data_IF_400329794602
#
_entry.id   IF_400329794602
#
_cell.length_a   1.000
_cell.length_b   1.000
_cell.length_c   1.000
_cell.angle_alpha   90.00
_cell.angle_beta   90.00
_cell.angle_gamma   90.00
#
_symmetry.space_group_name_H-M   'P 1'
#
loop_
_entity.id
_entity.type
_entity.pdbx_description
1 polymer ?
#
# COMPACT_ATOMS: atom_id res chain seq x y z
N UNK A 1 6.21 -6.08 24.09
CA UNK A 1 5.90 -7.27 23.77
C UNK A 1 4.13 -7.80 23.41
N UNK A 2 3.39 -6.75 24.03
CA UNK A 2 1.73 -6.57 23.74
C UNK A 2 1.65 -5.64 23.05
N UNK A 3 2.21 -4.61 23.18
CA UNK A 3 1.97 -3.57 22.27
C UNK A 3 1.74 -3.61 20.38
N UNK A 4 2.86 -4.25 20.13
CA UNK A 4 3.11 -4.07 18.60
C UNK A 4 1.89 -4.70 17.99
N UNK A 5 1.84 -5.95 19.32
CA UNK A 5 0.08 -6.43 18.26
C UNK A 5 -0.95 -5.88 18.04
N UNK A 6 -1.37 -4.58 18.69
CA UNK A 6 -2.20 -3.91 18.28
C UNK A 6 -2.16 -3.55 17.13
N UNK A 7 -1.50 -2.97 16.69
CA UNK A 7 -1.24 -2.36 14.98
C UNK A 7 -1.13 -3.45 14.13
N UNK A 8 -1.17 -4.95 14.07
CA UNK A 8 -0.58 -5.94 13.40
C UNK A 8 -1.88 -7.16 13.51
N UNK A 9 -3.49 -6.38 14.16
CA UNK A 9 -4.06 -7.21 14.72
C UNK A 9 -3.72 -8.67 15.17
N UNK A 10 -4.04 -8.77 16.00
CA UNK A 10 -3.91 -10.30 17.05
C UNK A 10 -2.67 -11.15 17.13
N UNK A 11 -2.08 -11.37 18.13
CA UNK A 11 -1.12 -11.99 18.50
C UNK A 11 -0.55 -13.30 18.11
N UNK A 12 -1.58 -13.63 17.33
CA UNK A 12 -1.64 -15.32 16.51
C UNK A 12 -1.35 -14.99 15.30
N UNK A 13 -1.57 -13.72 14.43
CA UNK A 13 -0.89 -13.52 12.94
C UNK A 13 0.29 -12.80 12.69
N UNK A 14 1.34 -13.15 13.68
CA UNK A 14 2.83 -12.91 13.26
C UNK A 14 3.93 -13.67 13.90
N UNK A 15 4.20 -14.38 12.58
CA UNK A 15 5.72 -14.70 13.29
C UNK A 15 7.00 -13.77 13.47
N UNK A 16 7.38 -13.82 14.49
CA UNK A 16 8.29 -12.21 15.22
C UNK A 16 9.74 -12.99 14.93
N UNK A 17 10.70 -12.55 14.23
CA UNK A 17 12.18 -12.40 14.10
C UNK A 17 12.18 -11.44 15.05
N UNK A 18 13.42 -11.21 16.48
CA UNK A 18 13.92 -10.12 16.78
C UNK A 18 14.87 -9.40 15.89
N UNK A 19 15.27 -7.92 15.66
CA UNK A 19 15.96 -7.70 15.38
C UNK A 19 16.41 -6.33 16.78
N UNK A 20 17.74 -6.52 17.11
CA UNK A 20 17.74 -5.49 18.46
C UNK A 20 19.41 -5.09 17.22
N UNK A 21 19.00 -3.73 17.01
CA UNK A 21 19.94 -3.18 15.78
C UNK A 21 19.74 -1.84 16.21
N UNK A 22 20.66 -0.95 16.29
CA UNK A 22 20.61 0.56 16.40
C UNK A 22 19.57 1.08 14.87
N UNK A 23 18.81 0.93 15.24
CA UNK A 23 18.03 1.43 13.63
C UNK A 23 16.90 2.66 14.02
N UNK A 24 17.03 3.08 13.18
CA UNK A 24 16.24 4.80 13.20
C UNK A 24 15.14 4.00 13.41
N UNK A 25 14.02 4.97 14.69
CA UNK A 25 12.91 5.10 14.79
C UNK A 25 12.07 4.48 13.23
N UNK A 26 11.07 4.22 13.30
CA UNK A 26 10.27 3.96 12.64
C UNK A 26 9.17 5.39 12.09
N UNK A 27 8.93 6.16 12.75
CA UNK A 27 9.00 7.19 12.40
C UNK A 27 9.75 8.09 12.34
N UNK A 28 10.98 8.25 12.45
CA UNK A 28 12.28 8.92 11.64
C UNK A 28 12.43 8.39 10.41
N UNK A 29 12.26 7.15 10.37
CA UNK A 29 11.98 6.33 8.96
C UNK A 29 10.27 6.63 8.29
N UNK A 30 9.69 7.30 8.50
CA UNK A 30 8.23 7.43 8.17
C UNK A 30 8.58 9.05 7.35
N UNK A 31 7.46 8.86 6.36
CA UNK A 31 7.02 10.18 5.73
C UNK A 31 6.51 11.38 6.68
N UNK A 32 5.91 10.90 7.62
CA UNK A 32 5.31 11.85 8.60
C UNK A 32 6.45 12.80 9.39
N UNK A 33 7.37 12.81 9.39
CA UNK A 33 8.53 13.33 10.17
C UNK A 33 9.44 13.70 9.17
N UNK A 34 10.46 13.20 8.63
CA UNK A 34 11.53 13.29 7.72
C UNK A 34 11.19 13.25 5.98
N UNK A 35 10.15 12.95 5.94
CA UNK A 35 9.60 12.77 4.38
C UNK A 35 10.44 11.95 3.23
N UNK A 36 10.97 10.67 3.95
CA UNK A 36 11.58 9.86 3.16
C UNK A 36 11.22 9.21 2.49
N UNK A 37 10.35 9.22 1.55
CA UNK A 37 9.80 8.77 -0.04
C UNK A 37 9.20 7.87 0.17
N UNK A 38 8.46 7.64 1.43
CA UNK A 38 7.75 6.06 1.12
C UNK A 38 5.89 7.03 1.21
N UNK A 39 5.58 7.38 0.43
CA UNK A 39 4.23 8.28 0.29
C UNK A 39 3.30 7.04 -0.25
N UNK A 40 2.07 6.75 0.32
CA UNK A 40 1.06 6.40 -0.27
C UNK A 40 0.85 6.83 -1.55
N UNK A 41 -0.04 6.16 -2.88
CA UNK A 41 -0.24 6.53 -3.46
C UNK A 41 -1.41 6.70 -3.93
N UNK A 42 -2.32 7.41 -4.47
CA UNK A 42 -3.35 7.43 -5.17
C UNK A 42 -3.97 5.90 -5.67
N UNK A 43 -3.22 5.51 -6.47
CA UNK A 43 -3.40 3.97 -6.88
C UNK A 43 -3.73 2.77 -5.79
N UNK A 44 -2.76 3.47 -4.77
CA UNK A 44 -3.03 2.27 -3.59
C UNK A 44 -4.32 2.30 -2.78
N UNK A 45 -4.37 3.87 -2.60
CA UNK A 45 -5.81 4.81 -1.86
C UNK A 45 -7.18 3.94 -3.02
N UNK A 46 -6.78 4.08 -4.30
CA UNK A 46 -8.38 3.65 -4.86
C UNK A 46 -8.39 2.03 -4.72
N UNK A 47 -7.47 1.37 -4.17
CA UNK A 47 -7.37 -0.37 -3.65
C UNK A 47 -8.13 -0.80 -2.72
N UNK A 48 -8.67 0.03 -1.87
CA UNK A 48 -9.45 -0.07 -1.25
C UNK A 48 -10.80 -0.31 -0.94
N UNK A 49 -11.59 -1.26 -0.71
CA UNK A 49 -12.77 -1.66 -0.69
C UNK A 49 -13.62 -0.26 -0.31
N UNK A 50 -14.76 -0.68 -0.17
CA UNK A 50 -16.02 0.54 0.48
C UNK A 50 -16.46 -0.93 1.04
N UNK A 51 -16.35 -0.19 2.78
CA UNK A 51 -16.62 -1.16 3.93
C UNK A 51 -18.25 -1.97 3.70
N UNK A 52 -19.47 -1.31 3.39
CA UNK A 52 -20.48 -1.58 3.52
C UNK A 52 -20.88 -2.59 2.50
N UNK A 53 -20.48 -2.91 1.04
CA UNK A 53 -20.39 -3.36 0.14
C UNK A 53 -19.40 -4.39 -0.16
N UNK A 54 -18.53 -4.38 0.11
CA UNK A 54 -16.81 -4.90 -0.31
C UNK A 54 -16.73 -4.84 -1.60
N UNK A 55 -16.90 -3.93 -2.22
CA UNK A 55 -17.06 -3.21 -3.83
C UNK A 55 -15.79 -2.62 -4.21
N UNK A 56 -15.51 -2.57 -5.17
CA UNK A 56 -14.49 -1.27 -5.80
C UNK A 56 -14.64 0.00 -5.89
N UNK A 57 -13.88 0.76 -5.31
CA UNK A 57 -14.82 2.16 -5.37
C UNK A 57 -15.58 2.33 -7.11
N UNK A 58 -14.71 1.97 -8.18
CA UNK A 58 -15.44 2.30 -9.57
C UNK A 58 -16.61 1.69 -9.81
N UNK A 59 -17.18 0.28 -8.83
CA UNK A 59 -18.36 -0.13 -8.67
C UNK A 59 -19.24 0.73 -8.84
N UNK A 60 -20.40 1.10 -9.51
CA UNK A 60 -21.50 2.40 -9.31
C UNK A 60 -22.10 2.37 -7.94
N UNK A 61 -21.97 0.74 -7.86
CA UNK A 61 -22.75 0.16 -6.53
C UNK A 61 -22.17 -0.19 -5.40
N UNK A 62 -21.02 0.66 -5.23
CA UNK A 62 -19.94 0.69 -3.96
C UNK A 62 -20.59 1.08 -2.76
N UNK A 63 -21.16 2.46 -3.24
CA UNK A 63 -21.17 3.58 -1.87
C UNK A 63 -20.05 4.53 -1.75
N UNK A 64 -19.62 4.23 -2.43
CA UNK A 64 -18.20 5.27 -2.31
C UNK A 64 -18.98 6.88 -2.76
N UNK A 65 -18.42 7.67 -1.59
CA UNK A 65 -19.01 9.29 -1.46
C UNK A 65 -17.89 10.04 -2.26
N UNK A 66 -16.92 9.61 -2.87
CA UNK A 66 -16.07 10.48 -3.81
C UNK A 66 -15.07 11.06 -3.45
N UNK A 67 -14.19 12.15 -3.37
CA UNK A 67 -12.71 12.71 -3.19
C UNK A 67 -13.42 14.26 -2.95
N UNK A 68 -14.55 14.62 -2.66
CA UNK A 68 -14.75 16.17 -2.41
C UNK A 68 -13.93 16.53 -1.22
N UNK A 69 -14.44 15.95 0.01
CA UNK A 69 -13.43 16.05 0.93
C UNK A 69 -13.02 15.13 1.58
N UNK A 70 -12.03 14.93 2.49
CA UNK A 70 -11.29 14.05 3.35
C UNK A 70 -12.67 13.54 3.78
N UNK A 71 -13.48 13.45 4.44
CA UNK A 71 -14.38 12.85 5.19
C UNK A 71 -14.92 11.79 4.13
N UNK A 72 -15.61 12.35 2.61
CA UNK A 72 -15.91 11.82 1.44
C UNK A 72 -15.10 10.38 1.22
N UNK A 73 -13.85 10.63 0.97
CA UNK A 73 -12.68 9.82 0.54
C UNK A 73 -12.23 8.78 1.73
N UNK A 74 -12.55 9.03 2.93
CA UNK A 74 -12.14 7.55 3.77
C UNK A 74 -13.23 7.35 4.85
N UNK A 75 -14.51 7.85 4.74
CA UNK A 75 -15.40 7.16 4.79
C UNK A 75 -16.35 5.99 4.20
N UNK A 76 -16.78 4.55 4.96
CA UNK A 76 -17.44 4.00 4.12
C UNK A 76 -16.14 2.91 3.27
N UNK A 77 -14.59 3.25 4.04
CA UNK A 77 -13.57 2.28 3.19
C UNK A 77 -13.16 1.06 4.16
N UNK A 78 -12.55 0.78 3.48
CA UNK A 78 -11.95 -0.80 4.53
C UNK A 78 -10.95 -0.16 5.32
N UNK A 79 -11.48 -0.49 6.76
CA UNK A 79 -10.67 0.08 7.82
C UNK A 79 -8.57 -0.11 7.54
N UNK A 80 -8.45 -1.08 7.10
CA UNK A 80 -7.06 -0.94 6.81
C UNK A 80 -6.37 0.14 5.99
N UNK A 81 -7.34 1.03 5.34
CA UNK A 81 -6.73 1.79 4.59
C UNK A 81 -6.22 3.35 5.85
N UNK A 82 -7.20 3.28 6.98
CA UNK A 82 -6.66 3.74 7.79
C UNK A 82 -5.94 3.50 8.92
N UNK A 83 -5.56 2.60 8.70
CA UNK A 83 -4.40 1.63 9.31
C UNK A 83 -2.83 1.98 8.43
N UNK A 84 -2.91 2.31 6.91
CA UNK A 84 -2.31 1.99 6.67
C UNK A 84 -1.28 3.70 6.13
N UNK A 85 -2.68 4.58 6.16
CA UNK A 85 -2.88 5.91 5.53
C UNK A 85 -2.54 7.13 7.01
N UNK A 86 -2.29 7.75 7.23
CA UNK A 86 -2.05 8.90 8.32
C UNK A 86 -3.49 9.48 7.76
N UNK A 87 -4.45 9.70 8.81
CA UNK A 87 -5.83 10.36 8.47
C UNK A 87 -5.37 12.10 8.69
N UNK A 88 -5.51 13.25 7.78
CA UNK A 88 -5.75 14.41 8.54
C UNK A 88 -6.77 14.87 9.93
N UNK A 89 -6.09 15.22 10.81
CA UNK A 89 -6.79 15.33 12.09
C UNK A 89 -6.09 14.33 12.86
N UNK A 90 -5.92 13.33 12.54
CA UNK A 90 -5.13 12.26 13.93
C UNK A 90 -4.16 12.36 14.82
N UNK A 91 -4.25 11.97 15.89
CA UNK A 91 -2.84 12.18 16.94
C UNK A 91 -2.47 11.17 16.29
N UNK A 92 -0.60 11.63 16.92
CA UNK A 92 0.31 11.33 16.42
C UNK A 92 1.12 10.97 17.35
N UNK A 93 2.39 10.46 17.59
CA UNK A 93 3.36 10.67 18.71
C UNK A 93 4.51 10.80 17.65
N UNK A 94 4.98 11.79 17.86
CA UNK A 94 6.71 12.21 16.85
C UNK A 94 7.42 11.91 18.27
N UNK A 95 8.85 11.31 17.73
CA UNK A 95 9.99 10.87 18.72
C UNK A 95 10.36 12.14 19.13
N UNK A 96 10.68 13.06 18.27
CA UNK A 96 11.44 14.43 18.70
C UNK A 96 10.12 15.58 20.14
N UNK A 97 9.07 15.60 19.12
CA UNK A 97 8.30 16.30 19.72
C UNK A 97 7.19 15.82 20.44
N UNK A 98 7.24 14.67 21.04
CA UNK A 98 5.84 14.08 21.59
C UNK A 98 4.95 14.20 21.01
N UNK A 99 3.46 13.91 21.58
CA UNK A 99 2.35 14.16 20.83
C UNK A 99 2.27 15.61 19.90
N UNK A 100 1.36 14.76 18.84
CA UNK A 100 1.21 15.99 17.85
C UNK A 100 0.12 15.13 17.45
N UNK A 101 -0.73 16.38 16.83
CA UNK A 101 -2.36 16.07 15.73
C UNK A 101 -1.63 16.69 14.34
N UNK A 102 -2.05 15.07 13.32
CA UNK A 102 -1.54 15.71 12.23
C UNK A 102 -2.83 16.80 12.07
N UNK A 103 -2.31 17.64 10.82
CA UNK A 103 -2.48 18.81 10.50
C UNK A 103 -4.51 18.41 9.61
N UNK A 104 -5.24 19.12 9.83
CA UNK A 104 -6.55 19.14 9.94
C UNK A 104 -6.81 18.76 8.23
N UNK A 105 -5.76 18.81 7.25
CA UNK A 105 -6.02 18.99 5.82
C UNK A 105 -4.79 17.99 5.39
N UNK A 106 -4.93 17.64 3.82
CA UNK A 106 -3.38 17.39 3.44
C UNK A 106 -2.35 18.53 3.29
N UNK A 107 -1.25 17.69 3.20
CA UNK A 107 -0.11 18.73 3.22
C UNK A 107 0.45 18.62 2.35
N UNK A 108 1.21 19.09 1.02
CA UNK A 108 1.92 18.80 0.14
C UNK A 108 3.39 19.22 0.71
N UNK A 109 4.25 18.57 0.83
CA UNK A 109 5.79 18.85 1.06
C UNK A 109 6.79 18.00 0.05
N UNK A 110 7.69 18.29 -0.09
CA UNK A 110 9.17 17.36 -0.44
C UNK A 110 8.98 15.78 0.16
N UNK A 111 8.56 15.79 1.30
CA UNK A 111 8.56 14.73 2.30
C UNK A 111 7.20 14.18 1.74
N UNK A 112 6.14 14.87 1.54
CA UNK A 112 4.63 14.30 0.93
C UNK A 112 3.94 14.46 0.13
N UNK A 113 4.66 14.19 -1.33
CA UNK A 113 4.53 14.80 -2.50
C UNK A 113 3.24 14.35 -3.10
N UNK A 114 2.59 13.26 -2.46
CA UNK A 114 1.40 12.90 -2.94
C UNK A 114 -0.22 13.03 -2.04
N UNK A 115 0.07 14.05 -1.42
CA UNK A 115 -0.36 14.78 0.06
C UNK A 115 -1.14 13.59 1.05
N UNK A 116 -0.42 12.23 0.72
CA UNK A 116 -0.98 10.82 1.28
C UNK A 116 0.13 10.82 2.53
N UNK A 117 -0.21 10.60 3.85
CA UNK A 117 1.20 9.67 5.02
C UNK A 117 1.08 8.76 5.16
N UNK A 118 1.96 7.79 5.21
CA UNK A 118 2.36 6.75 5.62
C UNK A 118 2.14 6.81 7.33
N UNK A 119 0.86 5.64 7.78
CA UNK A 119 0.59 5.28 9.49
C UNK A 119 1.33 3.98 9.70
N UNK A 120 0.94 2.89 9.08
CA UNK A 120 1.61 2.11 9.11
C UNK A 120 3.02 1.81 9.46
N UNK A 121 3.48 1.24 10.76
CA UNK A 121 4.24 1.15 11.29
C UNK A 121 4.51 2.22 12.33
N UNK A 122 3.82 3.07 12.51
CA UNK A 122 4.06 3.94 13.36
C UNK A 122 4.38 3.49 14.80
N UNK A 123 5.10 4.46 15.81
CA UNK A 123 5.23 4.33 17.01
C UNK A 123 3.87 4.25 17.99
N UNK A 124 3.59 4.02 18.50
CA UNK A 124 2.02 4.36 19.52
C UNK A 124 2.54 4.71 20.77
N UNK A 125 4.00 4.73 21.31
CA UNK A 125 4.87 5.51 22.17
C UNK A 125 5.81 6.17 21.80
N UNK A 126 6.33 7.11 22.87
CA UNK A 126 7.45 8.20 22.14
C UNK A 126 8.74 7.35 22.80
N UNK A 127 9.79 6.63 21.60
CA UNK A 127 11.03 6.39 22.10
C UNK A 127 11.86 7.32 21.61
N UNK A 128 13.24 7.69 22.28
CA UNK A 128 14.33 8.26 21.39
C UNK A 128 14.88 8.06 20.59
N UNK A 129 15.31 8.94 19.41
CA UNK A 129 15.83 9.06 18.51
C UNK A 129 16.39 7.94 18.51
N UNK A 130 16.80 7.17 16.68
CA UNK A 130 17.55 5.97 16.79
C UNK A 130 17.84 4.88 17.72
N UNK A 131 16.88 4.42 18.17
CA UNK A 131 16.73 4.09 19.40
C UNK A 131 15.44 2.96 19.79
N UNK A 132 14.53 2.58 18.03
CA UNK A 132 13.73 1.90 17.58
C UNK A 132 14.11 0.51 18.18
N UNK A 133 12.89 -0.15 18.67
CA UNK A 133 13.58 -1.50 19.52
C UNK A 133 11.99 -2.43 19.06
N UNK A 134 11.47 -2.20 17.81
CA UNK A 134 10.41 -2.88 16.63
C UNK A 134 10.87 -3.87 16.24
N UNK A 135 10.37 -5.01 16.72
CA UNK A 135 10.56 -6.31 15.63
C UNK A 135 9.93 -5.51 13.97
N UNK A 136 10.42 -6.29 13.15
CA UNK A 136 10.19 -6.78 11.87
C UNK A 136 9.36 -7.58 11.43
N UNK A 137 8.60 -7.95 10.59
CA UNK A 137 8.07 -9.20 10.54
C UNK A 137 8.91 -9.92 9.07
N UNK A 138 9.47 -10.60 9.14
CA UNK A 138 9.74 -11.65 8.33
C UNK A 138 9.16 -12.22 7.27
N UNK A 139 7.93 -12.72 8.31
CA UNK A 139 6.64 -13.80 7.51
C UNK A 139 5.62 -13.29 8.62
N UNK A 140 4.22 -12.62 7.89
CA UNK A 140 3.32 -13.16 8.57
C UNK A 140 1.88 -13.76 8.25
N UNK A 141 1.36 -14.56 9.60
CA UNK A 141 0.73 -15.32 9.10
C UNK A 141 -0.13 -14.69 7.41
N UNK A 142 -1.23 -13.72 7.61
CA UNK A 142 -1.96 -13.44 5.92
C UNK A 142 -0.80 -13.50 5.29
N UNK A 143 0.75 -13.29 5.07
CA UNK A 143 1.03 -13.77 3.91
C UNK A 143 0.80 -15.26 3.06
N UNK A 144 1.11 -15.90 4.12
CA UNK A 144 0.95 -17.75 4.09
C UNK A 144 -0.64 -18.25 3.69
N UNK A 145 -1.64 -17.26 4.08
CA UNK A 145 -2.96 -17.31 3.57
C UNK A 145 -3.15 -16.74 2.15
N UNK A 146 -2.57 -15.81 1.86
CA UNK A 146 -2.94 -14.90 0.79
C UNK A 146 -1.59 -16.04 0.03
N UNK A 147 -0.74 -16.27 -0.14
CA UNK A 147 -0.40 -17.34 -0.91
C UNK A 147 -1.06 -18.64 -1.24
N UNK A 148 -1.31 -19.39 0.03
CA UNK A 148 -2.78 -20.45 -0.63
C UNK A 148 -3.68 -19.89 -1.35
N UNK A 149 -4.23 -18.88 -0.82
CA UNK A 149 -5.43 -18.67 -1.86
C UNK A 149 -4.56 -18.10 -2.96
N UNK A 150 -3.98 -17.88 -3.37
CA UNK A 150 -3.23 -17.14 -4.72
C UNK A 150 -2.52 -18.56 -5.43
N UNK A 151 -2.03 -19.17 -5.27
CA UNK A 151 -1.69 -20.24 -5.56
C UNK A 151 -2.42 -21.36 -5.68
N UNK A 152 -3.95 -21.84 -5.09
CA UNK A 152 -4.49 -22.76 -5.12
C UNK A 152 -5.22 -22.50 -6.63
N UNK A 153 -5.60 -20.88 -6.64
CA UNK A 153 -6.47 -20.05 -8.00
C UNK A 153 -5.46 -20.48 -9.35
N UNK A 154 -4.23 -19.94 -9.14
CA UNK A 154 -3.75 -20.22 -10.46
C UNK A 154 -3.12 -21.36 -10.51
N UNK A 155 -2.84 -22.55 -10.20
CA UNK A 155 -3.18 -23.85 -10.27
C UNK A 155 -4.48 -24.24 -11.07
N UNK A 156 -5.59 -24.25 -10.33
CA UNK A 156 -6.77 -24.52 -10.42
C UNK A 156 -7.44 -23.57 -11.72
N UNK A 157 -7.42 -22.54 -12.16
CA UNK A 157 -8.43 -21.13 -12.75
C UNK A 157 -9.24 -21.24 -11.76
N UNK A 158 -9.73 -21.90 -10.53
CA UNK A 158 -11.18 -21.81 -9.75
C UNK A 158 -10.46 -21.78 -8.30
N UNK A 159 -11.59 -20.97 -7.10
CA UNK A 159 -10.95 -21.82 -5.75
C UNK A 159 -12.37 -21.67 -5.21
N UNK A 160 -12.74 -22.44 -4.66
CA UNK A 160 -13.90 -22.60 -3.52
C UNK A 160 -13.79 -21.95 -2.48
N UNK A 161 -14.91 -21.33 -2.29
CA UNK A 161 -15.75 -20.44 -0.97
C UNK A 161 -14.74 -21.45 0.32
N UNK A 162 -15.09 -22.61 0.45
CA UNK A 162 -14.01 -23.29 1.88
C UNK A 162 -12.44 -23.05 1.87
N UNK A 163 -12.06 -22.59 0.33
CA UNK A 163 -10.57 -22.03 0.28
C UNK A 163 -10.82 -20.78 1.08
N UNK A 164 -11.68 -20.22 0.06
CA UNK A 164 -11.41 -18.37 0.40
C UNK A 164 -12.02 -18.11 2.31
N UNK A 165 -12.67 -19.01 2.75
CA UNK A 165 -13.21 -19.19 4.37
C UNK A 165 -12.22 -19.57 5.01
N UNK A 166 -10.79 -20.27 4.72
CA UNK A 166 -9.67 -20.73 5.41
C UNK A 166 -8.25 -19.70 5.15
N UNK A 167 -9.13 -18.90 4.13
CA UNK A 167 -7.70 -17.51 3.92
C UNK A 167 -7.84 -16.45 3.50
N UNK A 168 -8.79 -15.62 2.42
CA UNK A 168 -9.03 -14.44 2.19
C UNK A 168 -9.72 -13.94 3.90
N UNK A 169 -10.81 -14.96 3.76
CA UNK A 169 -12.36 -14.81 4.79
C UNK A 169 -11.50 -14.30 6.23
N UNK A 170 -10.49 -14.77 6.53
CA UNK A 170 -9.88 -15.26 7.74
C UNK A 170 -9.41 -13.49 8.28
N UNK A 171 -8.79 -13.10 7.15
CA UNK A 171 -8.09 -11.65 6.76
C UNK A 171 -9.19 -10.66 6.99
N UNK A 172 -10.05 -10.91 6.48
CA UNK A 172 -11.39 -9.94 6.53
C UNK A 172 -12.32 -9.95 7.46
N UNK A 173 -12.55 -11.27 7.97
CA UNK A 173 -13.10 -11.15 9.50
C UNK A 173 -12.56 -10.50 11.00
N UNK A 174 -11.04 -10.71 10.71
CA UNK A 174 -10.71 -10.32 12.00
C UNK A 174 -10.83 -8.79 12.79
N UNK A 175 -10.66 -8.96 14.03
CA UNK A 175 -10.98 -7.48 14.52
C UNK A 175 -10.82 -5.96 14.14
N UNK A 176 -11.13 -5.08 14.18
CA UNK A 176 -10.57 -3.79 13.53
C UNK A 176 -10.58 -3.87 11.62
N UNK A 177 -10.81 -4.90 10.94
CA UNK A 177 -11.09 -5.01 9.69
C UNK A 177 -12.58 -5.28 8.81
N UNK A 178 -13.12 -6.49 9.51
CA UNK A 178 -14.86 -6.73 9.72
C UNK A 178 -15.19 -6.16 8.22
N UNK A 179 -14.56 -6.78 7.01
CA UNK A 179 -15.30 -6.31 5.61
C UNK A 179 -16.13 -7.98 5.14
N UNK A 180 -17.27 -7.39 4.06
CA UNK A 180 -17.61 -8.76 3.84
C UNK A 180 -16.89 -9.75 2.91
N UNK A 181 -17.58 -10.99 3.18
CA UNK A 181 -16.32 -12.23 2.77
C UNK A 181 -16.57 -12.09 1.41
N UNK A 182 -15.53 -12.60 0.61
CA UNK A 182 -15.04 -12.72 -0.58
C UNK A 182 -15.94 -14.17 -0.53
N UNK A 183 -16.78 -13.92 -1.80
CA UNK A 183 -17.35 -15.41 -2.23
C UNK A 183 -17.60 -15.90 -4.16
N UNK A 184 -17.51 -16.91 -4.27
CA UNK A 184 -17.56 -17.14 -6.00
C UNK A 184 -19.01 -16.34 -6.47
N UNK A 185 -20.32 -16.15 -5.34
CA UNK A 185 -21.49 -15.59 -5.60
C UNK A 185 -21.30 -14.26 -5.48
N UNK A 186 -20.27 -13.59 -4.57
CA UNK A 186 -20.55 -12.32 -4.67
C UNK A 186 -19.46 -11.81 -5.82
N UNK A 187 -18.28 -12.27 -6.52
CA UNK A 187 -17.62 -12.12 -7.66
C UNK A 187 -18.27 -11.93 -8.87
N UNK A 188 -19.41 -13.25 -9.26
CA UNK A 188 -20.07 -12.92 -10.33
C UNK A 188 -20.88 -12.49 -10.54
N UNK A 189 -21.68 -12.17 -8.84
CA UNK A 189 -22.79 -11.08 -8.89
C UNK A 189 -22.40 -9.66 -9.15
N UNK A 190 -21.78 -8.99 -9.24
CA UNK A 190 -20.97 -7.97 -9.32
C UNK A 190 -20.21 -7.62 -10.27
N UNK A 191 -19.96 -9.23 -11.49
CA UNK A 191 -19.06 -8.96 -12.73
C UNK A 191 -17.78 -8.74 -11.90
N UNK A 192 -17.23 -9.00 -11.59
CA UNK A 192 -15.61 -8.74 -10.79
C UNK A 192 -14.94 -10.30 -11.58
N UNK A 193 -13.97 -10.00 -11.39
CA UNK A 193 -12.90 -10.93 -11.94
C UNK A 193 -12.25 -11.49 -10.26
N UNK A 194 -12.03 -12.92 -10.22
CA UNK A 194 -11.64 -13.63 -8.84
C UNK A 194 -10.05 -13.37 -8.76
N UNK A 195 -9.55 -13.46 -9.87
CA UNK A 195 -7.79 -13.30 -9.83
C UNK A 195 -7.49 -11.56 -9.21
N UNK A 196 -8.32 -10.74 -10.08
CA UNK A 196 -7.62 -9.14 -9.56
C UNK A 196 -8.45 -8.98 -8.25
N UNK A 197 -9.30 -9.52 -7.31
CA UNK A 197 -9.69 -9.59 -6.29
C UNK A 197 -8.71 -10.26 -5.52
N UNK A 198 -8.35 -11.65 -5.39
CA UNK A 198 -6.81 -11.92 -4.53
C UNK A 198 -6.18 -11.49 -4.96
N UNK A 199 -5.64 -10.76 -5.72
CA UNK A 199 -4.20 -10.02 -5.99
C UNK A 199 -4.65 -8.18 -4.98
N UNK A 200 -5.64 -8.31 -5.44
CA UNK A 200 -6.08 -7.21 -4.37
C UNK A 200 -6.02 -7.10 -3.43
N UNK A 201 -6.78 -8.19 -2.60
CA UNK A 201 -6.83 -8.30 -1.42
C UNK A 201 -5.33 -8.44 -0.90
N UNK A 202 -4.13 -9.14 -1.56
CA UNK A 202 -2.87 -9.26 -1.20
C UNK A 202 -1.98 -7.88 -0.97
N UNK A 203 -2.63 -7.25 -2.25
CA UNK A 203 -1.87 -5.22 -2.22
C UNK A 203 -2.28 -4.52 -0.63
N UNK A 204 -3.97 -4.87 -0.67
CA UNK A 204 -4.27 -3.85 0.07
C UNK A 204 -3.31 -4.87 1.90
N UNK A 205 -3.50 -5.83 2.20
CA UNK A 205 -3.14 -6.48 3.75
C UNK A 205 -1.58 -5.96 3.73
N UNK A 206 -0.92 -6.54 2.45
CA UNK A 206 0.41 -6.33 2.68
C UNK A 206 0.90 -5.54 1.87
N UNK A 207 0.65 -3.97 2.09
CA UNK A 207 0.89 -2.87 1.74
C UNK A 207 1.78 -1.94 2.36
N UNK A 208 3.24 -1.65 1.90
CA UNK A 208 4.51 -1.23 2.66
C UNK A 208 4.97 -2.38 3.33
N UNK A 209 5.40 -3.73 2.51
CA UNK A 209 6.19 -4.82 3.15
C UNK A 209 6.75 -5.15 2.60
N UNK A 210 7.38 -4.10 1.46
CA UNK A 210 7.96 -5.02 -0.18
C UNK A 210 7.60 -5.82 -1.00
N UNK A 211 6.56 -6.66 -0.83
CA UNK A 211 6.22 -7.68 -1.83
C UNK A 211 6.10 -6.70 -3.20
N UNK A 212 5.28 -5.67 -3.36
CA UNK A 212 4.89 -5.35 -4.34
C UNK A 212 5.35 -5.29 -5.88
N UNK A 213 6.41 -4.65 -5.57
CA UNK A 213 7.28 -4.93 -6.88
C UNK A 213 7.44 -6.33 -7.23
N UNK A 214 7.58 -7.33 -6.88
CA UNK A 214 7.97 -8.92 -7.05
C UNK A 214 6.69 -9.59 -7.63
N UNK A 215 5.32 -8.98 -6.51
CA UNK A 215 4.22 -9.17 -6.99
C UNK A 215 3.62 -8.79 -8.57
N UNK A 216 4.33 -7.89 -8.87
CA UNK A 216 4.43 -7.18 -10.10
C UNK A 216 4.88 -7.63 -11.10
N UNK A 217 5.64 -8.32 -11.15
CA UNK A 217 6.40 -8.72 -12.14
C UNK A 217 6.40 -10.12 -12.39
N UNK A 218 5.99 -11.06 -11.13
CA UNK A 218 5.89 -12.16 -11.06
C UNK A 218 4.55 -12.41 -11.78
N UNK A 219 3.29 -11.35 -11.46
CA UNK A 219 2.14 -11.60 -11.84
C UNK A 219 2.13 -11.04 -13.71
N UNK A 220 3.34 -10.50 -14.43
CA UNK A 220 3.45 -9.99 -15.56
C UNK A 220 2.87 -8.70 -15.93
N UNK A 221 2.46 -8.27 -14.64
CA UNK A 221 1.80 -6.67 -14.80
C UNK A 221 2.39 -5.81 -14.92
N UNK A 222 3.56 -5.87 -14.52
CA UNK A 222 4.35 -4.39 -14.14
C UNK A 222 4.61 -3.48 -15.41
N UNK A 223 4.65 -3.66 -16.31
CA UNK A 223 4.29 -3.28 -17.83
C UNK A 223 3.59 -2.39 -17.98
N UNK A 224 2.17 -2.67 -17.47
CA UNK A 224 1.02 -1.61 -17.44
C UNK A 224 0.60 -0.90 -16.09
N UNK A 225 1.18 -1.53 -14.86
CA UNK A 225 1.15 -1.22 -13.64
C UNK A 225 1.97 0.00 -13.38
N UNK A 226 3.18 -0.56 -13.83
CA UNK A 226 4.22 1.12 -13.70
C UNK A 226 4.57 2.11 -14.61
N UNK A 227 3.81 1.94 -15.47
CA UNK A 227 4.10 3.31 -16.59
C UNK A 227 3.28 4.28 -16.32
N UNK A 228 2.29 4.33 -15.85
CA UNK A 228 1.16 5.02 -15.22
C UNK A 228 1.89 6.57 -15.07
N UNK A 229 1.34 7.55 -14.43
CA UNK A 229 1.41 8.58 -13.41
C UNK A 229 1.13 8.43 -12.41
N UNK A 230 2.34 9.05 -11.67
CA UNK A 230 2.50 8.71 -10.02
C UNK A 230 1.51 9.97 -9.99
N UNK A 231 -0.33 9.45 -9.12
CA UNK A 231 -0.91 10.68 -8.97
C UNK A 231 -1.05 10.27 -7.20
N UNK A 232 -1.66 11.55 -6.14
CA UNK A 232 -1.81 12.02 -5.06
C UNK A 232 -3.36 12.41 -5.06
N UNK A 233 -3.38 13.16 -3.59
CA UNK A 233 -4.39 13.39 -3.61
C UNK A 233 -5.53 14.30 -4.80
N UNK A 234 -6.54 14.17 -4.85
CA UNK A 234 -7.64 15.18 -5.50
C UNK A 234 -7.65 16.64 -5.07
N UNK A 235 -7.06 17.64 -5.41
CA UNK A 235 -6.91 18.92 -5.65
C UNK A 235 -8.08 19.77 -6.40
N UNK A 236 -7.98 19.60 -7.52
CA UNK A 236 -8.96 20.64 -8.56
C UNK A 236 -10.99 19.84 -8.26
N UNK A 237 -11.80 20.51 -7.57
CA UNK A 237 -12.85 20.16 -7.62
C UNK A 237 -12.95 18.90 -6.09
N UNK A 238 -12.06 19.84 -5.12
CA UNK A 238 -12.27 19.13 -3.89
C UNK A 238 -12.30 20.15 -2.62
N UNK A 239 -11.85 20.41 -1.52
CA UNK A 239 -11.72 21.55 -0.69
C UNK A 239 -10.36 21.72 -0.41
N UNK A 240 -9.84 21.16 -1.15
CA UNK A 240 -8.05 21.45 -1.04
C UNK A 240 -7.97 22.29 -2.41
N UNK A 241 -8.89 22.64 -3.41
CA UNK A 241 -8.63 23.56 -4.55
C UNK A 241 -7.92 24.43 -3.88
N UNK A 242 -8.01 25.35 -3.11
CA UNK A 242 -7.49 26.42 -2.46
C UNK A 242 -6.16 26.53 -1.85
N UNK A 243 -6.08 25.45 -1.25
CA UNK A 243 -4.89 25.29 -0.11
C UNK A 243 -3.75 25.90 -0.76
N UNK A 244 -3.26 26.07 -0.35
CA UNK A 244 -1.86 27.10 -0.49
C UNK A 244 -0.32 25.80 -0.23
N UNK A 245 -0.80 24.89 -0.83
CA UNK A 245 -0.05 23.36 -0.78
C UNK A 245 1.17 23.70 -1.47
N UNK A 246 1.32 24.43 -2.35
CA UNK A 246 2.15 24.84 -3.44
C UNK A 246 3.16 25.81 -3.18
N UNK A 247 3.22 26.52 -2.55
CA UNK A 247 4.18 27.61 -1.78
C UNK A 247 5.24 27.07 -1.99
N UNK A 248 6.10 25.71 -2.43
CA UNK A 248 7.22 25.38 -2.52
C UNK A 248 7.49 25.54 -3.87
N UNK A 249 7.50 26.60 -4.58
CA UNK A 249 7.27 26.43 -6.24
C UNK A 249 7.36 25.13 -6.91
N UNK A 250 6.68 24.66 -6.46
CA UNK A 250 6.21 23.89 -8.21
C UNK A 250 4.02 23.71 -8.22
N UNK A 251 3.57 24.62 -8.93
CA UNK A 251 2.16 24.35 -9.41
C UNK A 251 2.00 23.26 -9.83
N UNK A 252 1.30 22.41 -8.58
CA UNK A 252 0.81 21.06 -8.84
C UNK A 252 0.27 20.53 -10.10
N UNK A 253 0.85 20.11 -11.06
CA UNK A 253 0.31 19.48 -12.48
C UNK A 253 -1.00 18.97 -11.89
N UNK A 254 -2.11 18.66 -12.43
CA UNK A 254 -3.47 18.23 -12.11
C UNK A 254 -3.60 17.22 -13.37
N UNK A 255 -4.24 15.82 -13.46
CA UNK A 255 -4.80 15.36 -14.33
C UNK A 255 -6.04 16.35 -14.73
N UNK A 256 -6.94 15.78 -15.61
CA UNK A 256 -8.02 16.19 -15.98
C UNK A 256 -9.00 16.02 -15.29
N UNK A 257 -9.17 15.01 -14.39
CA UNK A 257 -9.96 14.73 -13.09
C UNK A 257 -9.53 15.50 -11.93
N UNK A 258 -8.76 16.12 -11.90
CA UNK A 258 -8.30 17.32 -10.57
C UNK A 258 -7.39 16.37 -9.76
N UNK A 259 -6.62 15.41 -10.22
CA UNK A 259 -5.70 14.54 -9.41
C UNK A 259 -4.20 15.29 -9.58
N UNK A 260 -3.52 15.37 -8.27
CA UNK A 260 -2.46 15.74 -8.50
C UNK A 260 -1.07 14.78 -9.31
N UNK A 261 -0.36 15.23 -9.76
CA UNK A 261 0.51 14.78 -10.73
C UNK A 261 1.61 14.82 -10.01
N UNK A 262 2.46 13.65 -9.38
CA UNK A 262 3.41 13.62 -8.70
C UNK A 262 5.18 13.29 -9.73
N UNK A 263 4.44 12.19 -10.61
CA UNK A 263 5.23 12.32 -11.37
C UNK A 263 4.68 11.95 -12.68
N UNK A 264 4.53 12.69 -13.75
CA UNK A 264 3.94 12.66 -15.00
C UNK A 264 4.72 11.09 -15.61
N UNK A 265 3.82 10.67 -16.56
CA UNK A 265 3.85 9.11 -17.04
C UNK A 265 4.92 9.00 -18.07
N UNK A 266 5.40 10.24 -18.81
CA UNK A 266 6.45 10.04 -20.17
C UNK A 266 7.95 9.94 -19.37
N UNK A 267 7.72 10.14 -17.95
CA UNK A 267 9.31 9.89 -16.43
C UNK A 267 9.36 8.61 -16.38
N UNK A 268 8.44 7.66 -17.27
CA UNK A 268 8.30 6.58 -16.46
C UNK A 268 8.52 5.25 -17.49
N UNK A 269 9.42 4.73 -17.82
CA UNK A 269 9.44 3.37 -18.67
C UNK A 269 9.72 1.69 -17.86
N UNK A 270 9.24 0.94 -18.68
CA UNK A 270 9.33 -0.40 -18.11
C UNK A 270 9.66 -1.33 -19.42
N UNK A 271 10.68 -1.68 -20.00
CA UNK A 271 10.97 -2.26 -20.98
C UNK A 271 10.30 -3.95 -20.79
N UNK A 272 9.86 -4.29 -21.78
CA UNK A 272 10.04 -6.00 -21.75
C UNK A 272 10.63 -6.08 -22.56
N UNK A 273 11.54 -6.83 -22.52
CA UNK A 273 10.99 -8.06 -21.48
C UNK A 273 12.24 -7.80 -20.36
N UNK A 274 13.40 -7.02 -20.35
CA UNK A 274 14.68 -6.11 -19.73
C UNK A 274 14.27 -6.28 -18.30
N UNK A 275 13.27 -5.35 -18.18
CA UNK A 275 13.02 -5.09 -16.59
C UNK A 275 12.30 -5.97 -15.88
N UNK A 276 11.72 -7.04 -16.60
CA UNK A 276 11.57 -8.55 -15.49
C UNK A 276 12.86 -8.91 -15.30
N UNK A 277 13.82 -8.59 -15.37
CA UNK A 277 15.25 -9.54 -15.36
C UNK A 277 15.95 -8.75 -14.27
N UNK A 278 17.06 -9.25 -13.89
CA UNK A 278 17.97 -7.99 -13.26
C UNK A 278 19.23 -8.82 -14.10
N UNK A 279 20.36 -7.73 -14.12
CA UNK A 279 21.87 -7.70 -15.11
C UNK A 279 22.26 -8.74 -14.33
N UNK A 280 22.71 -9.73 -14.97
CA UNK A 280 24.20 -10.42 -14.11
C UNK A 280 25.43 -8.98 -14.05
N UNK A 281 26.13 -9.28 -12.86
CA UNK A 281 27.05 -8.30 -13.00
C UNK A 281 28.41 -8.87 -13.73
N UNK A 282 28.59 -7.71 -14.60
CA UNK A 282 29.66 -7.76 -15.81
C UNK A 282 31.28 -8.93 -15.25
N UNK A 283 31.53 -8.43 -13.82
CA UNK A 283 32.56 -8.87 -12.92
C UNK A 283 32.18 -10.33 -13.44
N UNK A 284 30.90 -10.97 -12.28
CA UNK A 284 30.51 -12.43 -12.77
C UNK A 284 30.77 -13.08 -14.39
N UNK A 285 30.44 -12.23 -15.30
CA UNK A 285 30.40 -12.44 -16.71
C UNK A 285 31.36 -13.31 -17.16
N UNK A 286 32.11 -11.77 -16.90
CA UNK A 286 33.92 -12.37 -17.34
C UNK A 286 34.88 -13.83 -16.00
N UNK A 287 34.41 -13.83 -14.71
CA UNK A 287 35.07 -14.59 -14.07
C UNK A 287 34.31 -16.44 -14.39
N UNK A 288 33.27 -16.10 -14.79
CA UNK A 288 32.30 -17.29 -15.39
C UNK A 288 31.89 -17.08 -16.85
N UNK A 289 32.49 -17.49 -17.63
CA UNK A 289 31.92 -17.33 -19.27
C UNK A 289 30.86 -18.27 -19.44
N UNK A 290 30.51 -19.09 -18.70
CA UNK A 290 28.95 -20.15 -18.56
C UNK A 290 28.02 -19.41 -18.35
N UNK A 291 28.26 -18.07 -17.68
CA UNK A 291 27.19 -17.30 -17.42
C UNK A 291 26.33 -16.52 -18.86
N UNK A 292 27.17 -16.60 -20.02
CA UNK A 292 26.69 -15.85 -20.58
C UNK A 292 26.10 -16.60 -21.97
N UNK A 293 25.02 -15.72 -22.42
CA UNK A 293 24.80 -14.46 -22.38
C UNK A 293 24.21 -13.72 -21.27
N UNK A 294 24.28 -12.76 -21.14
CA UNK A 294 23.23 -11.33 -20.10
C UNK A 294 21.80 -12.21 -20.01
N UNK A 295 20.96 -11.90 -19.18
CA UNK A 295 19.77 -11.73 -19.28
C UNK A 295 18.61 -11.12 -20.28
N UNK A 296 18.02 -11.49 -21.47
CA UNK A 296 17.62 -10.87 -22.12
C UNK A 296 17.07 -8.92 -21.94
N UNK A 297 17.63 -8.56 -23.15
CA UNK A 297 17.77 -6.69 -22.93
C UNK A 297 19.08 -6.19 -22.16
N UNK A 298 19.73 -6.79 -21.59
CA UNK A 298 21.14 -6.51 -20.83
C UNK A 298 22.07 -6.60 -21.63
#
# INVERSE_FOLDING_TARGET
AYEILRCLVGSEMCIRDRYETDIRHHSDACPVYWGWRGTPTRKLADMYLCKSTGLPIENANSGFEGYATIKSEYENRDPRMKQTFLMPGTDYISPQDGALTCPPQFTIRPETRTGYKLWKYMAETSVPSDKDVYDYHIIRYPEVLLILAEATYEKDGAISDDILNKTINVIRSRKGVEMPPLTNAFVKGNGLDMRTEIRRERTIELAFEGFRRDDLRRWKTAETELIGAIKGIKLKGSEYENLDVLNEGNPGLTDENGFLIVEPAENRNFVTPKHYYYSLPLDELYLNPNLAPNNPGW
#
